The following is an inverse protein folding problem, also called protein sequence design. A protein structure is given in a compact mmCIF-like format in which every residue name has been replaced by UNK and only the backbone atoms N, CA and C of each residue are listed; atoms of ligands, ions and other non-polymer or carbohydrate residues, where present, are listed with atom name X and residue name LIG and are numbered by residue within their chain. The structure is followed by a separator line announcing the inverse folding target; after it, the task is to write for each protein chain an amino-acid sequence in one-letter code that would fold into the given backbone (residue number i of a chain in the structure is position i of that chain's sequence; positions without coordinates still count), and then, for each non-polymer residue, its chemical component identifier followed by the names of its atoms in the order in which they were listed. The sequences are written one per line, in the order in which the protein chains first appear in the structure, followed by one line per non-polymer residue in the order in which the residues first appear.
data_IF_820635103350
#
_entry.id   IF_820635103350
#
_cell.length_a   1.000
_cell.length_b   1.000
_cell.length_c   1.000
_cell.angle_alpha   90.00
_cell.angle_beta   90.00
_cell.angle_gamma   90.00
#
_symmetry.space_group_name_H-M   'P 1'
#
loop_
_entity.id
_entity.type
_entity.pdbx_description
1 polymer ?
#
# COMPACT_ATOMS: atom_id res chain seq x y z
N UNK A 1 27.82 -2.52 2.25
CA UNK A 1 26.75 -1.31 2.12
C UNK A 1 25.21 -0.93 3.11
N UNK A 2 25.21 -0.01 3.14
CA UNK A 2 24.17 0.42 4.37
C UNK A 2 23.37 0.54 3.72
N UNK A 3 21.96 -0.41 3.71
CA UNK A 3 21.21 0.61 2.65
C UNK A 3 19.83 0.59 3.67
N UNK A 4 19.27 2.34 3.37
CA UNK A 4 18.06 2.72 3.78
C UNK A 4 16.92 1.78 3.96
N UNK A 5 16.54 1.43 4.65
CA UNK A 5 15.25 0.62 4.87
C UNK A 5 14.01 1.57 4.82
N UNK A 6 14.42 2.56 5.44
CA UNK A 6 12.25 3.90 5.04
C UNK A 6 12.59 4.28 3.99
N UNK A 7 13.97 4.65 3.14
CA UNK A 7 13.48 4.63 1.37
C UNK A 7 13.29 3.55 0.55
N UNK A 8 13.59 2.19 0.97
CA UNK A 8 13.51 1.14 0.31
C UNK A 8 11.99 0.87 0.82
N UNK A 9 11.48 1.09 1.93
CA UNK A 9 9.74 0.89 2.63
C UNK A 9 9.05 1.64 1.72
N UNK A 10 9.64 3.04 1.47
CA UNK A 10 8.95 4.25 0.55
C UNK A 10 8.32 3.82 -0.91
N UNK A 11 10.04 3.43 -1.28
CA UNK A 11 9.74 3.33 -2.61
C UNK A 11 8.81 2.01 -3.13
N UNK A 12 8.97 1.26 -2.27
CA UNK A 12 7.76 0.03 -2.49
C UNK A 12 6.26 0.36 -2.27
N UNK A 13 6.05 0.98 -1.47
CA UNK A 13 4.66 2.08 -1.17
C UNK A 13 4.27 2.47 -2.36
N UNK A 14 5.30 3.47 -2.61
CA UNK A 14 4.64 4.25 -3.79
C UNK A 14 4.63 3.47 -5.61
N UNK A 15 5.21 2.02 -5.47
CA UNK A 15 4.65 1.08 -6.58
C UNK A 15 3.44 -0.29 -6.03
N UNK A 16 3.24 0.10 -5.17
CA UNK A 16 1.92 -0.53 -4.59
C UNK A 16 1.17 -0.99 -5.43
N UNK A 17 0.76 -2.20 -5.59
CA UNK A 17 -0.54 -2.50 -6.53
C UNK A 17 -0.63 -3.90 -6.07
N UNK A 18 -2.00 -4.29 -6.59
CA UNK A 18 -2.96 -5.82 -6.25
C UNK A 18 -1.51 -7.09 -6.04
N UNK A 19 -1.74 -7.52 -5.21
CA UNK A 19 -0.60 -8.54 -4.39
C UNK A 19 0.80 -8.22 -4.09
N UNK A 20 1.21 -6.82 -3.91
CA UNK A 20 2.50 -6.11 -3.77
C UNK A 20 2.55 -6.15 -2.39
N UNK A 21 2.03 -6.37 -1.04
CA UNK A 21 2.13 -5.91 0.45
C UNK A 21 3.27 -5.64 0.55
N UNK A 22 3.18 -4.30 1.25
CA UNK A 22 4.25 -3.82 2.31
C UNK A 22 4.12 -2.63 2.84
N UNK A 23 4.82 -3.33 4.09
CA UNK A 23 4.91 -3.37 6.20
C UNK A 23 3.72 -3.69 6.05
N UNK A 24 2.24 -4.02 5.44
CA UNK A 24 1.43 -4.39 5.86
C UNK A 24 1.00 -5.78 5.61
N UNK A 25 1.99 -7.00 5.76
CA UNK A 25 1.96 -8.35 4.68
C UNK A 25 1.07 -9.08 6.04
N UNK A 26 0.23 -10.24 5.41
CA UNK A 26 -0.88 -10.81 6.03
C UNK A 26 0.52 -12.09 6.62
N UNK A 27 0.11 -12.28 8.18
CA UNK A 27 0.86 -12.92 8.88
C UNK A 27 0.82 -14.61 8.01
N UNK A 28 -0.19 -15.29 7.87
CA UNK A 28 0.28 -16.34 7.03
C UNK A 28 1.52 -16.31 5.86
N UNK A 29 1.60 -15.37 5.68
CA UNK A 29 2.73 -15.39 4.42
C UNK A 29 4.22 -15.02 5.03
N UNK A 30 4.33 -14.43 6.10
CA UNK A 30 5.27 -14.19 7.38
C UNK A 30 5.54 -15.32 7.56
N UNK A 31 4.52 -16.31 8.28
CA UNK A 31 5.02 -17.52 8.51
C UNK A 31 5.46 -18.51 7.84
N UNK A 32 5.32 -18.34 6.54
CA UNK A 32 5.78 -19.08 5.78
C UNK A 32 7.40 -18.71 4.80
N UNK A 33 7.36 -17.53 5.28
CA UNK A 33 8.43 -17.02 4.57
C UNK A 33 10.16 -17.81 4.59
N UNK A 34 9.85 -17.25 5.89
CA UNK A 34 11.68 -18.38 6.20
C UNK A 34 11.78 -19.56 6.04
N UNK A 35 10.82 -20.36 6.15
CA UNK A 35 10.80 -22.00 5.97
C UNK A 35 10.79 -22.13 4.33
N UNK A 36 9.86 -21.36 3.76
CA UNK A 36 9.94 -21.53 1.82
C UNK A 36 10.58 -21.25 1.04
N UNK A 37 11.20 -19.56 1.73
CA UNK A 37 12.20 -18.93 0.95
C UNK A 37 13.42 -18.57 1.35
N UNK A 38 14.23 -19.27 2.80
CA UNK A 38 15.01 -19.38 3.24
C UNK A 38 15.89 -18.20 3.39
N UNK A 39 14.70 -17.08 3.96
CA UNK A 39 14.83 -16.13 4.24
C UNK A 39 15.77 -16.11 5.94
N UNK A 40 16.42 -15.62 6.16
CA UNK A 40 17.48 -15.12 7.29
C UNK A 40 16.07 -14.95 8.94
N UNK A 41 16.59 -15.46 10.00
CA UNK A 41 15.44 -14.79 11.15
C UNK A 41 15.77 -13.60 11.36
N UNK A 42 17.04 -12.71 11.19
CA UNK A 42 17.32 -11.60 11.54
C UNK A 42 17.25 -10.72 10.08
N UNK A 43 16.85 -11.20 9.49
CA UNK A 43 16.25 -10.22 7.76
C UNK A 43 15.05 -9.65 7.79
N UNK A 44 14.99 -8.54 8.17
CA UNK A 44 13.67 -7.96 8.16
C UNK A 44 12.93 -7.77 6.74
N UNK A 45 11.90 -8.16 6.72
CA UNK A 45 10.97 -8.42 6.22
C UNK A 45 10.26 -6.95 5.78
N UNK A 46 10.40 -6.06 4.33
CA UNK A 46 9.90 -5.44 4.22
C UNK A 46 8.67 -5.03 3.29
N UNK A 47 8.57 -5.76 1.91
CA UNK A 47 7.78 -6.20 1.13
C UNK A 47 7.34 -7.49 0.45
N UNK A 48 6.36 -7.77 -0.08
CA UNK A 48 5.91 -9.30 -0.31
C UNK A 48 5.20 -8.73 -1.81
N UNK A 49 5.64 -9.56 -2.80
CA UNK A 49 4.49 -9.53 -4.00
C UNK A 49 4.41 -11.11 -4.21
N UNK A 50 2.51 -11.18 -4.02
CA UNK A 50 2.47 -12.75 -4.07
C UNK A 50 2.38 -12.95 -5.31
N UNK A 51 3.11 -14.13 -6.50
CA UNK A 51 3.12 -14.60 -7.08
C UNK A 51 2.03 -16.14 -7.21
N UNK A 52 0.95 -15.64 -6.56
CA UNK A 52 0.07 -17.09 -6.51
C UNK A 52 -1.39 -17.03 -7.03
N UNK A 53 -1.86 -17.46 -7.89
CA UNK A 53 -3.20 -17.75 -8.72
C UNK A 53 -4.32 -17.29 -7.63
N UNK A 54 -4.30 -17.89 -6.49
CA UNK A 54 -5.17 -18.43 -5.45
C UNK A 54 -4.44 -17.88 -3.71
N UNK A 55 -3.49 -17.07 -4.13
CA UNK A 55 -3.27 -16.39 -2.60
C UNK A 55 -2.58 -17.04 -1.67
N UNK A 56 -1.98 -18.42 -1.33
CA UNK A 56 -1.41 -18.82 -0.66
C UNK A 56 0.16 -18.27 -0.13
N UNK A 57 0.59 -17.32 -0.89
CA UNK A 57 1.45 -17.20 -0.45
C UNK A 57 3.21 -17.97 -0.50
N UNK A 58 2.75 -19.19 -1.45
CA UNK A 58 3.95 -20.13 -1.68
C UNK A 58 4.77 -19.62 -2.87
N UNK A 59 4.56 -18.74 -3.66
CA UNK A 59 5.25 -18.21 -4.18
C UNK A 59 4.94 -16.36 -4.47
N UNK A 60 6.44 -16.02 -4.73
CA UNK A 60 6.36 -14.62 -5.14
C UNK A 60 7.86 -14.28 -4.55
N UNK A 61 8.13 -13.22 -4.32
CA UNK A 61 9.55 -12.20 -4.19
C UNK A 61 9.55 -11.40 -2.85
N UNK A 62 10.33 -11.79 -2.36
CA UNK A 62 10.58 -11.11 -0.79
C UNK A 62 11.42 -9.68 -0.87
N UNK A 63 10.97 -8.38 -0.38
CA UNK A 63 12.08 -8.09 -0.29
C UNK A 63 12.24 -7.79 1.21
N UNK A 64 13.73 -7.63 1.62
CA UNK A 64 14.19 -8.33 2.61
C UNK A 64 14.96 -6.98 3.05
N UNK A 65 15.70 -7.03 4.22
CA UNK A 65 17.04 -5.68 4.78
C UNK A 65 18.07 -6.24 3.69
N UNK A 66 18.19 -7.77 3.31
CA UNK A 66 19.54 -7.73 2.60
C UNK A 66 19.77 -8.06 1.17
N UNK A 67 18.27 -7.94 0.54
CA UNK A 67 18.18 -8.43 -0.70
C UNK A 67 16.82 -9.12 -1.07
N UNK A 68 16.54 -9.57 -2.43
CA UNK A 68 15.45 -10.57 -2.87
C UNK A 68 15.74 -11.30 -2.63
N UNK A 69 14.34 -12.27 -1.66
CA UNK A 69 14.14 -13.31 -1.95
C UNK A 69 13.34 -14.53 -2.51
N UNK A 70 13.34 -15.04 -3.82
CA UNK A 70 12.09 -15.33 -4.81
C UNK A 70 11.87 -16.89 -4.10
N UNK A 71 11.07 -17.43 -4.53
CA UNK A 71 10.03 -18.67 -4.83
C UNK A 71 8.96 -18.84 -5.95
N UNK A 72 9.51 -19.96 -7.22
CA UNK A 72 8.63 -19.87 -8.35
C UNK A 72 8.21 -21.50 -8.18
N UNK A 73 7.22 -21.76 -8.92
CA UNK A 73 7.08 -23.45 -9.29
C UNK A 73 8.08 -23.75 -10.38
N UNK A 74 8.78 -22.92 -11.43
CA UNK A 74 9.22 -23.22 -12.48
C UNK A 74 10.97 -23.07 -12.14
N UNK A 75 11.35 -22.56 -11.57
CA UNK A 75 12.57 -22.04 -11.79
C UNK A 75 13.24 -22.51 -9.81
N UNK A 76 12.50 -23.09 -8.89
CA UNK A 76 12.56 -23.02 -7.48
C UNK A 76 12.66 -21.92 -7.04
N UNK A 77 13.74 -21.91 -5.90
CA UNK A 77 14.31 -20.67 -5.08
C UNK A 77 15.62 -19.78 -5.63
N UNK A 78 15.68 -18.83 -5.18
CA UNK A 78 16.76 -18.01 -5.90
C UNK A 78 16.79 -16.76 -4.42
N UNK A 79 17.48 -15.69 -4.39
CA UNK A 79 17.89 -14.98 -3.58
C UNK A 79 19.09 -13.73 -4.28
N UNK A 80 19.24 -12.86 -4.20
CA UNK A 80 19.72 -11.57 -4.48
C UNK A 80 20.25 -10.49 -3.87
N UNK A 81 21.02 -10.57 -3.16
CA UNK A 81 21.43 -9.21 -2.18
C UNK A 81 21.71 -7.76 -2.80
N UNK A 82 21.56 -6.74 -2.27
CA UNK A 82 21.50 -5.65 -2.38
C UNK A 82 22.29 -4.93 -3.44
N UNK A 83 23.85 -5.35 -2.75
CA UNK A 83 25.44 -5.46 -3.42
C UNK A 83 25.24 -5.85 -4.60
N UNK A 84 24.73 -6.86 -4.71
CA UNK A 84 24.85 -8.01 -5.72
C UNK A 84 23.55 -6.94 -7.03
N UNK A 85 22.58 -6.50 -6.52
CA UNK A 85 21.51 -6.09 -7.60
C UNK A 85 22.01 -5.19 -8.22
N UNK A 86 22.85 -3.85 -7.56
CA UNK A 86 23.51 -2.72 -7.76
C UNK A 86 24.21 -3.09 -9.38
N UNK A 87 25.20 -4.21 -8.93
CA UNK A 87 26.17 -5.18 -10.13
C UNK A 87 25.73 -4.98 -11.33
N UNK A 88 24.28 -5.56 -11.40
CA UNK A 88 23.52 -5.82 -12.49
C UNK A 88 23.57 -4.78 -13.45
N UNK A 89 23.91 -5.19 -14.72
CA UNK A 89 23.85 -3.96 -15.99
C UNK A 89 22.60 -3.79 -16.79
N UNK A 90 21.94 -4.93 -16.83
CA UNK A 90 20.73 -4.98 -17.29
C UNK A 90 19.25 -6.10 -16.53
N UNK A 91 18.58 -5.48 -16.36
CA UNK A 91 17.43 -5.79 -16.11
C UNK A 91 16.10 -6.17 -17.06
N UNK A 92 15.71 -7.24 -17.32
CA UNK A 92 14.96 -7.31 -18.45
C UNK A 92 13.52 -7.95 -17.81
N UNK A 93 12.51 -7.93 -18.49
CA UNK A 93 11.12 -8.69 -18.45
C UNK A 93 10.91 -9.16 -19.27
N UNK A 94 10.77 -10.20 -19.52
CA UNK A 94 9.53 -10.86 -21.38
C UNK A 94 8.23 -10.85 -21.05
N UNK A 95 7.63 -10.86 -22.14
CA UNK A 95 6.33 -11.03 -22.29
C UNK A 95 5.15 -12.18 -20.98
N UNK A 96 6.15 -12.92 -20.95
CA UNK A 96 5.36 -14.19 -20.17
C UNK A 96 5.65 -13.84 -18.11
N UNK A 97 6.44 -12.62 -18.11
CA UNK A 97 6.86 -12.21 -16.95
C UNK A 97 7.96 -12.76 -16.39
N UNK A 98 8.78 -13.74 -17.19
CA UNK A 98 10.10 -13.64 -16.39
C UNK A 98 11.07 -12.30 -17.08
N UNK A 99 11.04 -12.27 -15.20
CA UNK A 99 12.65 -11.36 -14.99
C UNK A 99 13.99 -11.89 -15.16
N UNK A 100 15.18 -11.47 -15.83
CA UNK A 100 16.18 -11.43 -16.14
C UNK A 100 17.05 -10.71 -15.82
N UNK A 101 18.27 -10.89 -15.12
CA UNK A 101 19.23 -10.39 -14.61
C UNK A 101 20.49 -10.53 -15.84
N UNK A 102 20.95 -9.10 -16.50
CA UNK A 102 22.25 -9.15 -17.42
C UNK A 102 22.21 -11.25 -18.14
N UNK A 103 21.19 -11.26 -18.72
CA UNK A 103 20.37 -12.52 -19.87
C UNK A 103 20.12 -13.62 -19.03
N UNK A 104 20.37 -13.16 -17.87
CA UNK A 104 19.99 -14.63 -16.87
C UNK A 104 18.55 -14.98 -16.14
N UNK A 105 17.99 -15.76 -16.65
CA UNK A 105 16.58 -15.89 -16.26
C UNK A 105 16.86 -16.20 -14.11
N UNK A 106 15.86 -15.30 -13.72
CA UNK A 106 15.96 -15.59 -12.01
C UNK A 106 14.68 -15.88 -11.58
N UNK A 107 13.40 -15.36 -11.75
CA UNK A 107 11.92 -15.80 -11.47
C UNK A 107 11.29 -14.95 -12.41
N UNK A 108 9.90 -15.45 -12.00
CA UNK A 108 8.73 -15.21 -12.86
C UNK A 108 7.23 -14.71 -12.00
N UNK A 109 6.72 -13.51 -12.44
CA UNK A 109 5.49 -13.31 -11.88
C UNK A 109 4.43 -13.39 -12.64
N UNK A 110 4.38 -13.89 -13.85
CA UNK A 110 2.84 -14.21 -14.27
C UNK A 110 2.15 -14.76 -13.22
N UNK A 111 2.55 -15.21 -12.05
CA UNK A 111 1.44 -15.61 -11.39
C UNK A 111 0.52 -14.72 -10.58
N UNK A 112 0.99 -13.59 -10.97
CA UNK A 112 0.46 -12.30 -9.85
C UNK A 112 -0.05 -11.28 -11.39
N UNK A 113 -1.07 -10.55 -10.57
CA UNK A 113 -1.93 -9.58 -11.48
C UNK A 113 -0.79 -8.22 -11.55
N UNK A 114 0.23 -8.85 -10.96
CA UNK A 114 1.07 -7.00 -10.57
C UNK A 114 1.70 -7.18 -12.19
N UNK A 115 1.71 -5.88 -12.05
CA UNK A 115 2.10 -5.26 -13.80
C UNK A 115 3.97 -5.95 -14.04
N UNK A 116 4.69 -7.17 -14.89
CA UNK A 116 5.33 -6.76 -15.20
C UNK A 116 6.42 -5.51 -15.48
N UNK A 117 5.92 -4.60 -16.55
CA UNK A 117 6.91 -3.34 -15.84
C UNK A 117 6.93 -2.87 -15.45
N UNK A 118 6.22 -2.41 -14.07
CA UNK A 118 5.94 -2.19 -13.58
C UNK A 118 6.77 -2.28 -11.84
N UNK A 119 6.82 -4.07 -11.99
CA UNK A 119 7.79 -4.44 -11.37
C UNK A 119 9.31 -4.32 -11.89
N UNK A 120 9.53 -4.25 -13.16
CA UNK A 120 10.71 -3.76 -13.53
C UNK A 120 11.69 -2.42 -13.31
N UNK A 121 10.15 -1.11 -13.20
CA UNK A 121 10.67 -0.37 -12.67
C UNK A 121 10.88 0.12 -11.30
N UNK A 122 9.83 -0.41 -10.28
CA UNK A 122 10.29 -0.69 -8.99
C UNK A 122 11.99 -0.85 -8.52
N UNK A 123 12.49 -2.53 -9.95
CA UNK A 123 13.84 -2.94 -9.46
C UNK A 123 14.71 -1.61 -9.64
N UNK A 124 14.45 -1.01 -10.61
CA UNK A 124 15.23 0.24 -11.07
C UNK A 124 15.28 1.35 -9.99
N UNK A 125 14.38 1.72 -9.53
CA UNK A 125 14.09 2.44 -8.84
C UNK A 125 15.05 2.27 -7.37
N UNK A 126 14.86 1.19 -6.74
CA UNK A 126 15.67 0.78 -6.25
C UNK A 126 16.91 0.33 -6.04
N UNK A 127 17.34 0.65 -6.97
CA UNK A 127 19.15 0.32 -7.22
C UNK A 127 19.56 1.99 -7.67
N UNK A 128 18.13 2.79 -8.20
CA UNK A 128 18.53 4.58 -8.14
C UNK A 128 18.96 5.02 -6.84
N UNK A 129 17.96 4.17 -6.01
CA UNK A 129 17.82 4.81 -4.63
C UNK A 129 19.20 4.36 -4.03
N UNK A 130 19.91 3.81 -4.23
CA UNK A 130 20.98 3.17 -3.46
C UNK A 130 22.11 3.37 -3.44
N UNK A 131 22.15 4.19 -4.62
CA UNK A 131 23.28 5.39 -5.04
C UNK A 131 23.14 6.53 -4.91
N UNK A 132 22.20 7.14 -4.71
CA UNK A 132 21.91 8.30 -4.04
C UNK A 132 21.30 8.44 -2.32
N UNK A 133 22.61 8.08 -1.28
CA UNK A 133 22.23 7.69 0.10
C UNK A 133 22.63 9.11 0.82
N UNK A 134 21.57 9.93 0.64
CA UNK A 134 21.51 10.85 1.35
C UNK A 134 20.29 11.90 1.62
N UNK A 135 19.34 11.21 2.37
CA UNK A 135 18.24 12.24 2.91
C UNK A 135 17.63 11.02 4.21
N UNK A 136 17.56 11.78 5.48
CA UNK A 136 17.23 11.30 6.74
C UNK A 136 15.88 11.77 6.42
N UNK A 137 14.73 11.41 6.25
CA UNK A 137 13.42 11.65 6.32
C UNK A 137 12.79 12.00 7.72
N UNK A 138 13.09 13.23 8.04
CA UNK A 138 12.39 13.28 9.53
C UNK A 138 10.82 13.80 9.06
N UNK A 139 9.79 12.94 10.06
CA UNK A 139 8.47 13.01 9.70
C UNK A 139 7.82 13.82 10.90
N UNK A 140 7.03 15.22 10.65
CA UNK A 140 6.37 15.55 11.90
C UNK A 140 5.34 14.62 12.18
N UNK A 141 5.35 15.04 13.90
CA UNK A 141 4.02 14.69 14.44
C UNK A 141 2.72 15.06 13.81
N UNK A 142 1.95 13.95 13.83
CA UNK A 142 0.20 14.04 13.23
C UNK A 142 -0.47 14.51 14.39
N UNK A 143 -1.18 15.55 13.96
CA UNK A 143 -1.93 15.70 14.98
C UNK A 143 -3.68 15.18 14.56
N UNK A 144 -3.54 13.69 15.17
CA UNK A 144 -4.98 13.24 14.88
C UNK A 144 -6.39 14.15 15.70
N UNK A 145 -6.04 14.77 16.57
CA UNK A 145 -7.51 15.88 16.40
C UNK A 145 -7.88 16.41 14.76
N UNK A 146 -6.61 16.85 14.24
CA UNK A 146 -6.74 17.45 13.00
C UNK A 146 -7.72 16.62 11.67
N UNK A 147 -7.06 15.92 11.69
CA UNK A 147 -7.22 14.49 10.84
C UNK A 147 -8.88 14.04 10.82
N UNK A 148 -8.85 13.88 12.40
CA UNK A 148 -10.84 14.06 12.62
C UNK A 148 -11.27 15.12 12.61
N UNK A 149 -11.40 16.36 12.91
CA UNK A 149 -11.60 17.20 12.50
C UNK A 149 -11.91 17.12 11.10
N UNK A 150 -11.03 17.13 9.85
CA UNK A 150 -10.97 17.39 8.91
C UNK A 150 -12.25 15.92 8.17
N UNK A 151 -12.37 14.61 8.98
CA UNK A 151 -13.25 13.81 8.72
C UNK A 151 -15.00 14.33 8.59
N UNK A 152 -14.88 14.66 10.34
CA UNK A 152 -16.13 15.28 10.54
C UNK A 152 -16.50 16.29 9.79
N UNK A 153 -15.73 17.09 9.28
CA UNK A 153 -16.61 18.47 8.23
C UNK A 153 -17.56 17.57 6.82
N UNK A 154 -16.95 16.49 6.39
CA UNK A 154 -17.80 15.74 4.89
C UNK A 154 -18.46 14.56 5.90
N UNK A 155 -18.37 14.47 7.11
CA UNK A 155 -19.66 13.26 7.32
C UNK A 155 -21.09 13.94 7.73
N UNK A 156 -21.97 13.57 7.35
CA UNK A 156 -23.50 13.95 7.29
C UNK A 156 -23.77 12.86 7.91
N UNK A 157 -24.15 12.98 9.24
CA UNK A 157 -24.71 12.38 10.22
C UNK A 157 -26.34 12.86 10.91
N UNK A 158 -27.33 12.87 10.81
CA UNK A 158 -28.69 13.24 11.17
C UNK A 158 -29.37 11.72 11.37
N UNK A 159 -29.35 11.63 13.23
CA UNK A 159 -30.32 10.66 13.32
C UNK A 159 -31.43 10.86 12.96
N UNK A 160 -32.32 11.88 12.25
CA UNK A 160 -33.78 12.61 12.60
C UNK A 160 -34.31 12.87 10.83
N UNK A 161 -33.23 13.24 10.25
CA UNK A 161 -33.58 14.61 9.14
C UNK A 161 -32.60 14.07 7.88
N UNK A 162 -31.66 13.87 7.49
CA UNK A 162 -30.85 13.33 6.65
C UNK A 162 -29.86 11.81 6.53
N UNK A 163 -30.14 11.03 5.47
CA UNK A 163 -29.63 9.97 5.22
C UNK A 163 -27.64 10.15 5.12
N UNK A 164 -27.32 9.09 6.40
CA UNK A 164 -26.29 9.20 6.27
C UNK A 164 -25.04 8.97 4.65
N UNK A 165 -24.22 10.08 4.81
CA UNK A 165 -23.29 9.54 3.20
C UNK A 165 -22.32 8.94 3.19
N UNK A 166 -22.65 7.74 3.87
CA UNK A 166 -21.06 6.78 4.15
C UNK A 166 -19.93 6.81 4.85
N UNK A 167 -19.65 8.27 5.00
CA UNK A 167 -18.52 8.42 5.77
C UNK A 167 -19.05 8.38 7.29
N UNK A 168 -18.46 7.76 8.39
CA UNK A 168 -18.11 7.21 9.70
C UNK A 168 -17.43 7.69 10.53
N UNK A 169 -17.34 8.65 11.24
CA UNK A 169 -15.80 9.19 12.28
C UNK A 169 -16.01 8.42 13.73
N UNK A 170 -15.16 8.13 13.83
CA UNK A 170 -15.14 7.64 15.24
C UNK A 170 -15.88 6.82 15.95
N UNK A 171 -16.69 7.50 17.03
CA UNK A 171 -17.77 6.55 17.66
C UNK A 171 -19.35 6.41 16.59
N UNK A 172 -19.37 6.98 15.42
CA UNK A 172 -20.36 7.05 14.80
C UNK A 172 -19.98 5.43 13.97
N UNK A 173 -18.91 4.97 13.61
CA UNK A 173 -18.44 3.24 13.42
C UNK A 173 -18.89 1.83 14.12
N UNK A 174 -19.87 2.15 13.96
CA UNK A 174 -20.73 0.63 14.98
C UNK A 174 -19.26 -0.16 14.97
N UNK A 175 -19.88 -1.01 16.31
CA UNK A 175 -19.05 -2.41 16.74
C UNK A 175 -19.31 -3.63 15.38
N UNK A 176 -20.28 -3.50 15.00
CA UNK A 176 -20.13 -4.71 13.75
C UNK A 176 -19.86 -4.16 12.53
N UNK A 177 -19.24 -3.03 12.40
CA UNK A 177 -18.87 -2.32 11.15
C UNK A 177 -17.53 -2.35 11.21
N UNK A 178 -16.74 -2.12 12.37
CA UNK A 178 -15.34 -2.49 13.08
C UNK A 178 -14.69 -4.03 12.71
N UNK A 179 -15.99 -4.77 13.46
CA UNK A 179 -15.38 -6.20 12.98
C UNK A 179 -15.16 -6.61 11.54
N UNK A 180 -15.81 -5.86 10.75
CA UNK A 180 -16.17 -6.46 9.15
C UNK A 180 -15.18 -5.77 8.75
N UNK A 181 -14.33 -4.22 9.41
CA UNK A 181 -13.47 -3.94 8.90
C UNK A 181 -12.30 -4.60 9.38
N UNK A 182 -12.12 -4.95 10.21
CA UNK A 182 -10.67 -5.88 10.88
C UNK A 182 -10.66 -7.06 10.22
N UNK A 183 -11.64 -8.20 9.78
CA UNK A 183 -11.54 -8.97 9.02
C UNK A 183 -11.06 -8.72 7.75
N UNK A 184 -11.20 -7.47 7.17
CA UNK A 184 -10.83 -7.31 5.47
C UNK A 184 -9.67 -6.47 5.30
N UNK A 185 -9.65 -5.58 6.30
CA UNK A 185 -8.32 -4.89 6.27
C UNK A 185 -6.87 -5.55 7.24
N UNK A 186 -5.57 -5.07 6.61
CA UNK A 186 -4.69 -5.51 7.24
C UNK A 186 -4.15 -4.41 8.16
N UNK A 187 -4.40 -4.17 9.37
CA UNK A 187 -4.61 -3.19 10.14
C UNK A 187 -4.15 -3.28 11.71
N UNK A 188 -2.98 -3.22 12.15
CA UNK A 188 -2.69 -3.22 13.67
C UNK A 188 -3.31 -3.40 14.71
N UNK A 189 -3.41 -4.54 15.75
CA UNK A 189 -4.41 -4.67 16.86
C UNK A 189 -4.50 -2.92 17.67
N UNK A 190 -3.23 -2.15 17.62
CA UNK A 190 -2.80 -0.93 18.39
C UNK A 190 -3.27 0.18 17.60
N UNK A 191 -3.28 -0.36 16.16
CA UNK A 191 -3.64 0.97 15.59
C UNK A 191 -5.34 1.87 15.88
N UNK A 192 -5.27 2.92 15.96
CA UNK A 192 -6.38 3.69 16.01
C UNK A 192 -7.50 3.86 14.88
N UNK A 193 -8.46 3.45 14.58
CA UNK A 193 -9.05 3.80 13.37
C UNK A 193 -10.05 5.42 13.70
N UNK A 194 -9.92 6.10 12.55
CA UNK A 194 -10.62 7.49 13.11
C UNK A 194 -11.74 7.97 12.16
N UNK A 195 -11.78 7.35 10.88
CA UNK A 195 -12.80 7.27 9.93
C UNK A 195 -13.12 6.08 9.43
N UNK A 196 -14.32 6.07 8.34
CA UNK A 196 -14.09 5.03 7.37
C UNK A 196 -15.40 5.15 6.27
N UNK A 197 -15.06 5.47 5.21
CA UNK A 197 -16.08 5.53 4.01
C UNK A 197 -15.93 4.45 3.41
N UNK A 198 -17.77 3.76 3.56
CA UNK A 198 -18.08 2.90 2.43
C UNK A 198 -18.88 3.50 1.47
N UNK A 199 -17.79 2.30 0.70
CA UNK A 199 -17.81 2.04 -1.26
C UNK A 199 -18.20 1.20 -1.32
N UNK A 200 -18.75 0.52 -0.12
CA UNK A 200 -19.69 -1.21 -0.67
C UNK A 200 -20.81 -1.58 -1.73
N UNK A 201 -20.65 -2.18 -2.60
CA UNK A 201 -21.81 -2.36 -3.30
C UNK A 201 -23.33 -2.55 -2.55
N UNK A 202 -24.45 -2.18 -2.70
CA UNK A 202 -25.69 -1.87 -2.14
C UNK A 202 -26.43 -3.38 -2.01
N UNK A 203 -26.63 -3.99 -1.51
CA UNK A 203 -27.04 -5.29 -1.07
C UNK A 203 -26.12 -6.61 -0.49
N UNK A 204 -26.39 -7.90 -1.13
CA UNK A 204 -26.09 -9.20 -0.23
C UNK A 204 -24.32 -9.31 -0.74
N UNK A 205 -24.41 -8.24 -1.73
CA UNK A 205 -22.76 -8.62 -3.14
C UNK A 205 -21.71 -8.08 -2.05
N UNK A 206 -22.42 -6.64 -0.96
CA UNK A 206 -21.08 -6.24 -0.49
C UNK A 206 -20.77 -6.63 0.77
N UNK A 207 -19.95 -6.91 1.00
CA UNK A 207 -19.40 -7.27 2.67
C UNK A 207 -19.33 -6.09 3.68
N UNK A 208 -20.29 -5.37 3.28
CA UNK A 208 -20.08 -3.76 4.18
C UNK A 208 -18.72 -3.18 4.10
N UNK A 209 -17.61 -3.43 3.88
CA UNK A 209 -16.45 -3.53 3.98
C UNK A 209 -15.12 -2.97 3.31
N UNK A 210 -15.98 -2.78 2.10
CA UNK A 210 -15.18 -1.76 0.93
C UNK A 210 -15.60 -0.25 0.84
N UNK A 211 -14.10 0.30 1.07
CA UNK A 211 -14.07 1.60 0.99
C UNK A 211 -12.64 1.83 1.80
N UNK A 212 -12.69 3.10 2.07
CA UNK A 212 -11.43 4.00 2.72
C UNK A 212 -11.16 4.37 4.07
N UNK A 213 -10.72 3.42 4.77
CA UNK A 213 -10.07 3.37 5.83
C UNK A 213 -9.37 4.41 6.61
N UNK A 214 -9.31 5.59 7.64
CA UNK A 214 -8.78 6.79 7.71
C UNK A 214 -8.03 5.74 9.06
N UNK A 215 -6.72 5.74 9.18
CA UNK A 215 -5.69 5.35 11.31
C UNK A 215 -4.89 6.29 10.89
N UNK A 216 -4.66 6.36 12.41
CA UNK A 216 -3.43 7.66 12.98
C UNK A 216 -2.02 7.27 11.79
N UNK A 217 -1.66 6.28 11.66
CA UNK A 217 -0.79 6.04 10.86
C UNK A 217 -0.96 6.26 9.67
N UNK A 218 -1.77 6.22 8.92
CA UNK A 218 -2.51 6.04 7.55
C UNK A 218 -3.85 6.02 6.63
N UNK A 219 -3.67 6.01 5.64
CA UNK A 219 -4.73 6.03 4.88
C UNK A 219 -4.77 4.41 4.05
N UNK A 220 -6.24 3.79 3.80
CA UNK A 220 -5.87 2.44 3.02
C UNK A 220 -7.19 2.76 2.47
N UNK A 221 -6.86 2.28 1.11
CA UNK A 221 -7.93 1.79 -0.08
C UNK A 221 -8.70 0.84 -0.41
N UNK A 222 -9.52 -0.19 -0.10
CA UNK A 222 -9.57 -1.66 0.04
C UNK A 222 -11.07 -1.66 -0.88
N UNK A 223 -10.79 -2.95 -1.93
CA UNK A 223 -11.69 -3.43 -2.43
C UNK A 223 -11.69 -5.01 -3.30
N UNK A 224 -12.23 -5.11 -3.64
CA UNK A 224 -11.50 -6.65 -4.12
C UNK A 224 -10.73 -6.95 -4.48
N UNK A 225 -10.19 -5.99 -5.66
CA UNK A 225 -8.73 -6.34 -6.24
C UNK A 225 -8.00 -5.11 -5.53
N UNK A 226 -8.31 -4.32 -4.65
CA UNK A 226 -7.26 -2.64 -4.31
C UNK A 226 -7.46 -3.13 -2.85
N UNK A 227 -5.97 -3.15 -2.63
CA UNK A 227 -5.30 -3.42 -1.13
C UNK A 227 -4.25 -2.46 -1.12
N UNK A 228 -4.21 -1.44 -0.99
CA UNK A 228 -3.56 0.41 -0.90
C UNK A 228 -3.08 0.68 0.42
N UNK A 229 -2.04 0.57 0.88
CA UNK A 229 -2.11 1.68 2.21
C UNK A 229 -1.21 2.53 1.91
N UNK A 230 -0.77 4.18 2.39
CA UNK A 230 -0.02 4.49 2.40
C UNK A 230 -0.11 5.28 3.53
N UNK A 231 1.45 5.16 4.46
CA UNK A 231 1.20 6.07 5.50
C UNK A 231 1.45 7.63 4.93
N UNK A 232 0.93 7.97 6.04
CA UNK A 232 0.49 9.59 5.81
C UNK A 232 1.81 10.39 5.34
N UNK A 233 3.09 10.30 5.58
CA UNK A 233 4.48 10.70 5.05
C UNK A 233 4.45 10.50 3.36
N UNK A 234 3.87 8.94 2.98
CA UNK A 234 3.90 8.41 1.54
C UNK A 234 2.90 9.63 0.68
N UNK A 235 1.65 9.41 1.49
CA UNK A 235 0.17 9.13 0.85
C UNK A 235 0.15 10.95 0.11
N UNK A 236 1.03 12.07 0.99
CA UNK A 236 0.50 13.56 0.40
C UNK A 236 1.34 13.32 -1.16
N UNK A 237 2.57 12.70 -1.55
CA UNK A 237 2.92 12.68 -2.54
C UNK A 237 2.57 11.66 -3.85
N UNK A 238 1.47 10.91 -3.22
CA UNK A 238 0.90 10.15 -4.53
C UNK A 238 -0.05 10.66 -4.98
N UNK A 239 -0.60 10.94 -6.01
CA UNK A 239 -0.91 11.24 -7.16
C UNK A 239 -2.52 10.30 -6.98
N UNK A 240 -3.60 11.42 -7.15
CA UNK A 240 -4.51 10.91 -7.16
C UNK A 240 -5.68 11.81 -8.05
N UNK A 241 -6.37 10.73 -9.34
CA UNK A 241 -6.92 11.54 -10.46
C UNK A 241 -8.54 11.24 -10.44
N UNK A 242 -9.40 11.99 -10.08
CA UNK A 242 -10.88 11.28 -10.79
C UNK A 242 -11.26 11.66 -12.12
N UNK A 243 -11.92 9.97 -12.48
CA UNK A 243 -12.11 10.11 -13.94
C UNK A 243 -13.40 9.33 -13.30
N UNK A 244 -14.88 10.62 -13.96
CA UNK A 244 -16.03 9.62 -13.66
C UNK A 244 -16.34 9.49 -12.39
N UNK A 245 -16.38 8.15 -11.95
CA UNK A 245 -16.75 7.31 -10.64
C UNK A 245 -15.69 6.42 -10.32
N UNK A 246 -14.30 6.75 -10.75
CA UNK A 246 -12.97 6.01 -10.56
C UNK A 246 -12.06 7.32 -10.12
N UNK A 247 -10.82 6.50 -8.72
CA UNK A 247 -9.74 6.94 -8.24
C UNK A 247 -8.93 6.34 -9.22
N UNK A 248 -7.83 7.03 -9.95
CA UNK A 248 -6.86 6.40 -10.17
C UNK A 248 -5.96 6.81 -9.20
N UNK A 249 -5.17 6.17 -8.52
CA UNK A 249 -4.22 6.05 -7.49
C UNK A 249 -2.90 5.66 -7.58
N UNK A 250 -1.74 6.66 -7.43
CA UNK A 250 -0.54 5.96 -7.59
C UNK A 250 -0.34 5.59 -8.92
N UNK A 251 0.29 4.55 -8.94
CA UNK A 251 1.10 3.93 -10.29
C UNK A 251 -0.60 3.21 -10.84
N UNK A 252 -1.35 4.06 -10.97
CA UNK A 252 -2.53 3.36 -12.25
C UNK A 252 -3.45 2.55 -11.62
N UNK A 253 -3.68 2.24 -9.58
CA UNK A 253 -4.39 1.81 -9.11
C UNK A 253 -5.90 2.21 -9.45
N UNK A 254 -6.54 1.52 -9.66
CA UNK A 254 -8.13 1.53 -9.85
C UNK A 254 -8.78 1.29 -9.06
N UNK A 255 -10.05 3.04 -7.90
CA UNK A 255 -10.51 2.52 -6.90
C UNK A 255 -12.11 3.25 -7.56
N UNK A 256 -13.19 2.16 -7.12
CA UNK A 256 -13.82 2.56 -7.98
C UNK A 256 -15.34 2.54 -6.77
N UNK A 257 -15.67 4.27 -7.01
CA UNK A 257 -16.61 4.77 -6.11
C UNK A 257 -18.09 5.21 -6.60
N UNK A 258 -18.34 4.02 -7.65
CA UNK A 258 -19.97 4.03 -8.31
C UNK A 258 -21.25 3.59 -7.34
N UNK A 259 -20.51 3.17 -6.09
CA UNK A 259 -21.60 2.56 -5.25
C UNK A 259 -21.77 3.41 -3.96
N UNK A 260 -20.21 3.80 -3.85
CA UNK A 260 -20.55 5.45 -2.65
C UNK A 260 -22.09 6.33 -2.28
N UNK A 261 -22.11 6.29 -1.31
CA UNK A 261 -23.40 7.13 -1.00
C UNK A 261 -22.45 8.97 -0.90
N UNK A 262 -21.70 9.14 -1.02
CA UNK A 262 -20.95 10.19 -0.93
C UNK A 262 -20.71 10.64 -1.75
N UNK A 263 -20.91 11.82 -3.09
CA UNK A 263 -20.57 12.37 -4.48
C UNK A 263 -19.02 12.03 -4.71
N UNK A 264 -18.50 11.73 -5.90
CA UNK A 264 -17.33 11.04 -6.30
C UNK A 264 -16.04 12.45 -6.08
N UNK A 265 -16.63 13.74 -6.33
CA UNK A 265 -16.63 15.20 -6.08
C UNK A 265 -16.09 15.27 -4.69
N UNK A 266 -17.02 14.98 -3.56
CA UNK A 266 -16.82 15.37 -2.13
C UNK A 266 -16.13 14.21 -1.97
N UNK A 267 -15.75 13.30 -2.45
CA UNK A 267 -14.91 12.25 -1.82
C UNK A 267 -13.37 12.94 -2.15
N UNK A 268 -13.58 13.32 -3.75
CA UNK A 268 -12.20 13.59 -3.73
C UNK A 268 -11.79 15.21 -3.28
N UNK A 269 -12.73 15.85 -2.76
CA UNK A 269 -12.29 17.16 -2.26
C UNK A 269 -11.88 16.91 -0.61
N UNK A 270 -12.34 15.36 0.02
CA UNK A 270 -12.34 15.35 1.82
C UNK A 270 -10.59 14.74 1.42
N UNK A 271 -9.84 13.76 0.22
CA UNK A 271 -8.87 13.67 0.03
C UNK A 271 -8.16 14.32 0.06
N UNK A 272 -8.29 15.57 -0.90
CA UNK A 272 -7.69 16.70 -1.22
C UNK A 272 -7.38 17.63 0.50
N UNK A 273 -8.07 17.50 1.42
CA UNK A 273 -8.07 18.38 2.57
C UNK A 273 -7.38 17.53 3.35
N UNK A 274 -7.35 16.38 3.28
CA UNK A 274 -6.35 15.38 3.74
C UNK A 274 -4.83 15.21 3.38
N UNK A 275 -4.69 15.80 2.22
CA UNK A 275 -3.25 15.37 1.77
C UNK A 275 -2.79 16.97 1.91
N UNK A 276 -4.04 18.33 1.89
CA UNK A 276 -3.34 19.37 2.19
C UNK A 276 -2.83 19.88 3.53
N UNK A 277 -3.46 18.84 4.40
CA UNK A 277 -2.84 19.45 5.84
C UNK A 277 -1.94 18.55 6.24
N UNK A 278 -1.38 17.38 5.57
CA UNK A 278 -0.09 16.88 5.39
C UNK A 278 0.89 17.49 4.87
N UNK A 279 0.72 18.55 3.54
CA UNK A 279 1.49 19.22 3.26
C UNK A 279 1.92 20.33 4.28
N UNK A 280 0.98 20.50 4.73
CA UNK A 280 1.18 21.88 5.69
C UNK A 280 1.93 21.59 7.09
N UNK A 281 2.11 20.61 7.35
CA UNK A 281 2.61 20.06 8.28
C UNK A 281 4.51 19.79 7.94
N UNK A 282 4.40 19.35 6.59
CA UNK A 282 5.77 19.77 5.99
C UNK A 282 6.45 20.97 5.90
N UNK A 283 5.32 21.80 5.02
CA UNK A 283 6.20 22.89 5.17
C UNK A 283 6.24 24.02 6.21
N UNK A 284 5.39 23.99 7.58
CA UNK A 284 5.69 24.49 8.32
C UNK A 284 6.89 23.91 9.64
N UNK A 285 7.46 23.06 9.03
CA UNK A 285 8.71 21.93 9.51
C UNK A 285 9.99 22.33 8.23
N UNK A 286 10.50 23.09 8.00
CA UNK A 286 11.43 23.43 7.06
C UNK A 286 12.97 22.25 7.45
N UNK A 287 12.69 22.56 8.75
CA UNK A 287 14.16 21.53 8.93
C UNK A 287 13.90 19.95 8.72
N UNK A 288 12.97 19.16 8.39
CA UNK A 288 12.28 18.05 7.84
C UNK A 288 13.05 17.85 6.57
N UNK A 289 13.71 18.69 5.67
CA UNK A 289 13.96 18.68 4.05
C UNK A 289 15.42 18.80 4.31
N UNK A 290 16.32 18.21 5.29
CA UNK A 290 17.72 18.44 5.24
C UNK A 290 17.84 16.88 5.27
#
# INVERSE_FOLDING_TARGET
MNIDINRLTDICLEYQQSRFYVTRIPKDFLSIAQKRFSIPTDDQIIAFLSCNLFGSGKYGVYFTSSGLYWKNWLLGKGKLKWDQLIEVQQIEIDKDGFLSFDAQKSFNISGSDYPPLLFKELLIALTNSFQNSKQHDIHPVIKINEIKSICSLFETYNELLEPDNGLFVDTHISDKKLKAIEARFIVPKEEQIIAFLDTSVLGNMGKGSDGVLICESGIYFRETFVHLYFPWHVFKNIPITLTSDEFEIGKRNIFHLQHARMASQNILLFIKNLKQYMNSLYEENPQLHI
#
